data_IF_998617213728
#
_entry.id   IF_998617213728
#
_cell.length_a   1.000
_cell.length_b   1.000
_cell.length_c   1.000
_cell.angle_alpha   90.00
_cell.angle_beta   90.00
_cell.angle_gamma   90.00
#
_symmetry.space_group_name_H-M   'P 1'
#
loop_
_entity.id
_entity.type
_entity.pdbx_description
1 polymer ?
#
# COMPACT_ATOMS: atom_id res chain seq x y z
N UNK A 1 -6.68 -7.42 7.26
CA UNK A 1 -5.74 -7.31 6.33
C UNK A 1 -4.22 -7.80 5.89
N UNK A 2 -3.39 -8.83 5.83
CA UNK A 2 -2.17 -9.33 5.73
C UNK A 2 -1.82 -9.47 4.55
N UNK A 3 -1.06 -8.54 3.95
CA UNK A 3 0.03 -9.13 2.76
C UNK A 3 1.33 -9.42 3.21
N UNK A 4 1.91 -10.59 2.70
CA UNK A 4 2.83 -10.89 2.73
C UNK A 4 4.12 -10.57 1.87
N UNK A 5 5.03 -10.85 1.64
CA UNK A 5 6.04 -10.42 0.21
C UNK A 5 4.95 -9.62 -0.34
N UNK A 6 4.53 -8.82 -0.78
CA UNK A 6 3.74 -7.98 -1.32
C UNK A 6 4.62 -6.73 -2.34
N UNK A 7 4.07 -7.24 -3.36
CA UNK A 7 4.97 -6.04 -4.29
C UNK A 7 4.03 -5.48 -5.66
N UNK A 8 4.45 -4.32 -6.03
CA UNK A 8 3.75 -3.30 -6.48
C UNK A 8 3.35 -4.19 -8.31
N UNK A 9 1.96 -4.65 -8.15
CA UNK A 9 2.01 -5.07 -9.74
C UNK A 9 2.80 -4.71 -11.36
N UNK A 10 2.66 -3.43 -11.54
CA UNK A 10 3.39 -2.95 -12.63
C UNK A 10 5.14 -2.18 -12.10
N UNK A 11 5.68 -2.63 -10.94
CA UNK A 11 6.94 -2.63 -11.50
C UNK A 11 7.97 -4.30 -11.59
N UNK A 12 8.88 -3.71 -11.98
CA UNK A 12 9.75 -5.24 -12.57
C UNK A 12 9.67 -5.92 -11.19
N UNK A 13 9.41 -7.12 -11.11
CA UNK A 13 9.21 -8.10 -10.35
C UNK A 13 10.72 -8.56 -9.71
N UNK A 14 11.89 -8.35 -10.41
CA UNK A 14 13.41 -8.76 -10.48
C UNK A 14 14.01 -7.53 -8.94
N UNK A 15 13.58 -6.13 -9.40
CA UNK A 15 13.95 -4.85 -8.79
C UNK A 15 12.99 -4.37 -7.99
N UNK A 16 11.53 -4.87 -7.91
CA UNK A 16 10.90 -4.92 -6.68
C UNK A 16 11.29 -5.27 -5.69
N UNK A 17 11.50 -4.26 -4.48
CA UNK A 17 11.74 -5.15 -3.08
C UNK A 17 10.52 -5.42 -2.47
N UNK A 18 10.09 -6.63 -1.88
CA UNK A 18 8.67 -6.48 -1.28
C UNK A 18 8.55 -6.53 -0.17
N UNK A 19 7.43 -5.79 0.09
CA UNK A 19 6.99 -5.44 1.58
C UNK A 19 5.97 -6.61 2.40
N UNK A 20 5.97 -6.57 3.81
CA UNK A 20 4.90 -7.21 4.55
C UNK A 20 4.12 -6.27 5.03
N UNK A 21 2.69 -5.93 4.84
CA UNK A 21 1.48 -5.10 5.61
C UNK A 21 0.64 -5.41 6.17
N UNK A 22 0.48 -5.33 7.66
CA UNK A 22 -0.88 -5.90 7.92
C UNK A 22 -1.00 -4.84 8.76
N UNK A 23 -2.84 -4.72 8.71
CA UNK A 23 -4.24 -3.50 8.89
C UNK A 23 -5.22 -4.53 9.68
N UNK A 24 -5.79 -3.94 10.93
CA UNK A 24 -6.74 -3.70 11.01
C UNK A 24 -7.01 -5.18 12.15
N UNK A 25 -5.46 -5.62 13.06
CA UNK A 25 -5.82 -6.51 14.24
C UNK A 25 -5.70 -5.00 15.28
N UNK A 26 -5.17 -5.14 16.26
CA UNK A 26 -4.88 -4.07 17.52
C UNK A 26 -5.02 -2.53 16.77
N UNK A 27 -5.16 -2.60 15.62
CA UNK A 27 -4.79 -0.91 15.07
C UNK A 27 -5.84 -0.53 14.16
N UNK A 28 -6.26 0.39 13.59
CA UNK A 28 -7.00 0.91 12.69
C UNK A 28 -6.28 1.80 11.92
N UNK A 29 -5.20 2.05 12.34
CA UNK A 29 -4.33 3.00 11.15
C UNK A 29 -2.99 3.03 11.48
N UNK A 30 -2.15 3.02 10.16
CA UNK A 30 -1.08 3.23 10.01
C UNK A 30 -0.19 4.41 9.41
N UNK A 31 0.94 4.99 10.43
CA UNK A 31 1.43 6.07 10.21
C UNK A 31 2.52 5.44 9.37
N UNK A 32 3.29 6.42 8.20
CA UNK A 32 4.07 5.69 7.19
C UNK A 32 5.22 7.36 7.58
N UNK A 33 6.06 7.02 8.15
CA UNK A 33 7.11 7.94 7.70
C UNK A 33 8.62 7.53 7.20
N UNK A 34 9.63 8.69 7.22
CA UNK A 34 10.86 8.59 6.50
C UNK A 34 11.61 9.23 5.18
N UNK A 35 12.16 8.73 4.67
CA UNK A 35 12.76 9.86 3.43
C UNK A 35 11.77 9.82 2.01
N UNK A 36 11.48 10.93 1.38
CA UNK A 36 10.25 10.94 0.13
C UNK A 36 10.81 9.48 -0.16
N UNK A 37 12.23 9.53 -0.98
CA UNK A 37 12.67 7.80 -1.65
C UNK A 37 12.46 6.60 -0.97
N UNK A 38 12.12 6.24 0.33
CA UNK A 38 12.27 5.68 1.28
C UNK A 38 10.73 4.56 0.36
N UNK A 39 10.18 4.37 -0.75
CA UNK A 39 9.23 3.63 -1.18
C UNK A 39 7.69 3.87 -0.58
N UNK A 40 7.55 4.58 0.24
CA UNK A 40 6.47 5.02 1.18
C UNK A 40 5.51 4.88 -0.09
N UNK A 41 5.56 5.94 -1.47
CA UNK A 41 4.21 6.23 -1.71
C UNK A 41 3.90 4.66 -3.08
N UNK A 42 4.67 3.73 -2.63
CA UNK A 42 4.96 2.98 -3.71
C UNK A 42 4.43 2.22 -2.69
N UNK A 43 4.49 1.68 -1.80
CA UNK A 43 3.86 0.78 -0.59
C UNK A 43 2.42 1.23 -0.19
N UNK A 44 2.04 2.54 -0.71
CA UNK A 44 0.80 2.84 -0.30
C UNK A 44 -0.21 2.95 -1.43
N UNK A 45 0.56 2.67 -2.49
CA UNK A 45 -0.35 2.38 -4.45
C UNK A 45 -0.03 0.97 -4.16
N UNK A 46 0.99 0.02 -3.82
CA UNK A 46 0.86 -1.18 -3.81
C UNK A 46 -0.79 -2.06 -2.96
N UNK A 47 -0.83 -1.37 -1.57
CA UNK A 47 -1.72 -1.86 -0.73
C UNK A 47 -2.84 -1.75 -1.61
N UNK A 48 -3.52 -0.16 -2.05
CA UNK A 48 -4.56 -0.22 -2.58
C UNK A 48 -5.02 -1.08 -4.33
N UNK A 49 -3.80 -0.83 -5.07
CA UNK A 49 -4.07 -1.88 -5.88
C UNK A 49 -4.13 -3.60 -5.62
N UNK A 50 -3.23 -3.93 -4.52
CA UNK A 50 -3.42 -5.35 -4.28
C UNK A 50 -5.15 -5.67 -3.88
N UNK A 51 -5.55 -4.48 -2.83
CA UNK A 51 -6.80 -4.48 -2.18
C UNK A 51 -8.06 -4.98 -3.06
N UNK A 52 -7.89 -3.79 -4.12
CA UNK A 52 -8.79 -3.49 -5.50
C UNK A 52 -8.78 -5.20 -6.58
N UNK A 53 -7.51 -5.51 -6.37
CA UNK A 53 -7.02 -6.68 -7.52
C UNK A 53 -7.77 -7.98 -6.58
N UNK A 54 -7.92 -8.44 -5.62
CA UNK A 54 -7.89 -9.33 -4.92
C UNK A 54 -9.71 -9.09 -4.69
N UNK A 55 -10.14 -8.34 -4.57
CA UNK A 55 -12.00 -7.70 -4.48
C UNK A 55 -12.73 -7.79 -5.59
N UNK A 56 -11.64 -7.71 -6.68
CA UNK A 56 -12.13 -8.40 -8.15
C UNK A 56 -12.15 -9.44 -8.57
N UNK A 57 -11.48 -10.50 -7.44
CA UNK A 57 -11.44 -12.04 -8.17
C UNK A 57 -10.13 -12.06 -8.99
N UNK A 58 -8.89 -11.16 -9.22
CA UNK A 58 -7.29 -10.96 -9.29
C UNK A 58 -6.32 -12.10 -8.30
N UNK A 59 -5.80 -13.06 -9.10
CA UNK A 59 -4.43 -13.04 -8.13
C UNK A 59 -3.54 -11.82 -7.72
N UNK A 60 -3.22 -11.95 -6.61
CA UNK A 60 -2.14 -10.76 -6.06
C UNK A 60 -0.83 -10.99 -6.19
N UNK A 61 -0.23 -10.33 -6.94
CA UNK A 61 1.32 -10.87 -6.33
C UNK A 61 1.55 -10.46 -4.87
N UNK A 62 1.48 -11.46 -3.85
CA UNK A 62 1.67 -11.73 -3.03
C UNK A 62 2.16 -13.14 -2.45
N UNK A 63 2.63 -13.38 -1.50
CA UNK A 63 3.34 -14.60 -1.27
C UNK A 63 1.92 -15.00 -0.47
N UNK A 64 1.98 -16.97 -0.06
CA UNK A 64 1.00 -17.32 0.65
C UNK A 64 0.93 -17.20 2.14
N UNK A 65 -0.77 -17.33 2.29
CA UNK A 65 -1.06 -16.74 3.55
C UNK A 65 -1.56 -15.70 3.86
N UNK A 66 -1.41 -14.81 2.51
CA UNK A 66 -2.14 -13.08 2.65
C UNK A 66 -2.94 -13.10 2.39
N UNK A 67 -3.72 -12.20 3.42
CA UNK A 67 -5.08 -12.32 3.09
C UNK A 67 -5.81 -10.25 3.08
N UNK A 68 -7.09 -10.38 2.46
CA UNK A 68 -7.00 -8.89 1.85
C UNK A 68 -8.14 -8.82 2.88
N UNK A 69 -8.84 -7.22 3.30
CA UNK A 69 -9.97 -7.03 3.48
C UNK A 69 -11.40 -7.43 2.49
N UNK A 70 -12.58 -7.14 3.14
CA UNK A 70 -13.86 -6.63 2.31
C UNK A 70 -14.11 -5.69 2.70
N UNK A 71 -14.13 -4.42 1.36
CA UNK A 71 -14.03 -3.41 1.81
C UNK A 71 -15.50 -3.17 0.87
N UNK A 72 -16.46 -2.01 1.50
CA UNK A 72 -17.40 -1.58 0.76
C UNK A 72 -17.05 -0.09 -0.34
N UNK A 73 -16.03 0.61 0.31
CA UNK A 73 -15.73 1.61 -0.45
C UNK A 73 -13.75 1.89 0.23
N UNK A 74 -12.80 2.42 -1.13
CA UNK A 74 -11.86 2.39 -0.69
C UNK A 74 -11.26 3.78 -1.12
N UNK A 75 -10.77 4.41 -0.32
CA UNK A 75 -10.28 6.18 -0.46
C UNK A 75 -8.60 5.84 -0.47
N UNK A 76 -8.38 7.18 -1.63
CA UNK A 76 -7.07 7.49 -1.35
C UNK A 76 -6.84 8.56 -1.78
N UNK A 77 -6.45 9.30 -0.58
CA UNK A 77 -5.43 10.96 -0.96
C UNK A 77 -4.39 10.84 -1.34
N UNK A 78 -3.62 10.82 -2.32
CA UNK A 78 -2.14 10.65 -2.36
C UNK A 78 -2.23 12.17 -3.64
N UNK A 79 -1.13 12.78 -2.59
CA UNK A 79 -0.99 14.16 -3.02
C UNK A 79 0.35 13.87 -4.17
N UNK A 80 0.36 14.19 -5.42
CA UNK A 80 1.06 14.44 -6.12
C UNK A 80 0.99 15.53 -6.95
N UNK A 81 2.26 16.63 -6.33
CA UNK A 81 2.45 18.10 -6.27
C UNK A 81 4.17 17.99 -7.09
N UNK A 82 4.23 17.64 -8.12
CA UNK A 82 5.85 18.14 -8.53
C UNK A 82 5.71 19.39 -8.44
N UNK A 83 6.18 20.39 -7.39
CA UNK A 83 6.84 21.42 -7.02
C UNK A 83 7.80 21.75 -5.72
N UNK A 84 9.08 22.08 -5.62
CA UNK A 84 10.02 22.32 -4.64
C UNK A 84 9.35 23.08 -3.38
N UNK A 85 9.60 22.31 -2.27
CA UNK A 85 9.40 22.72 -1.22
C UNK A 85 9.69 21.40 -0.24
N UNK A 86 10.04 21.74 0.87
CA UNK A 86 10.00 20.43 2.03
C UNK A 86 9.14 20.48 2.97
N UNK A 87 9.31 19.02 3.69
CA UNK A 87 8.43 19.26 4.94
C UNK A 87 7.35 18.12 4.80
N UNK A 88 7.66 16.79 5.13
CA UNK A 88 6.52 16.41 6.02
C UNK A 88 4.99 15.97 4.85
N UNK A 89 5.25 14.95 4.37
CA UNK A 89 3.74 14.05 3.83
C UNK A 89 3.23 13.19 4.85
N UNK A 90 2.49 13.40 5.47
CA UNK A 90 1.18 12.99 6.02
C UNK A 90 0.25 12.62 5.31
N UNK A 91 0.16 10.96 5.16
CA UNK A 91 -1.03 10.23 4.97
C UNK A 91 -1.53 9.33 5.51
N UNK A 92 -3.32 9.71 5.68
CA UNK A 92 -4.38 9.10 6.54
C UNK A 92 -4.98 8.30 5.48
N UNK A 93 -4.53 7.03 5.58
CA UNK A 93 -6.14 6.57 5.28
C UNK A 93 -7.57 6.34 6.25
N UNK A 94 -8.40 7.18 5.68
CA UNK A 94 -9.73 7.37 6.18
C UNK A 94 -10.43 6.09 5.89
N UNK A 95 -10.76 5.05 6.67
CA UNK A 95 -12.58 4.45 5.90
C UNK A 95 -13.41 5.10 5.75
#
# INVERSE_FOLDING_TARGET
MRLLKARHPLLDPDKVVPNDITIGEDYSAIIVTGPNTGGKTITLKTLGLLQIMAQSGFFIPAAEYSSVGIFKEIFADIGMSSQLNSHSQHFQLIW
#
